data_IF_591432805621
#
_entry.id   IF_591432805621
#
_cell.length_a   1.000
_cell.length_b   1.000
_cell.length_c   1.000
_cell.angle_alpha   90.00
_cell.angle_beta   90.00
_cell.angle_gamma   90.00
#
_symmetry.space_group_name_H-M   'P 1'
#
loop_
_entity.id
_entity.type
_entity.pdbx_description
1 polymer ?
#
# COMPACT_ATOMS: atom_id res chain seq x y z
N UNK A 1 1.29 -20.74 1.50
CA UNK A 1 2.34 -20.75 0.11
C UNK A 1 2.80 -19.38 0.13
N UNK A 2 4.08 -18.51 0.45
CA UNK A 2 4.35 -17.48 0.12
C UNK A 2 5.16 -17.44 -1.49
N UNK A 3 4.18 -16.29 -2.09
CA UNK A 3 4.52 -16.32 -3.45
C UNK A 3 6.04 -15.51 -3.98
N UNK A 4 6.90 -15.53 -3.30
CA UNK A 4 8.24 -15.57 -3.36
C UNK A 4 9.04 -17.08 -3.14
N UNK A 5 9.45 -17.95 -4.69
CA UNK A 5 10.17 -18.42 -3.79
C UNK A 5 11.60 -18.72 -2.75
N UNK A 6 11.85 -19.61 -1.82
CA UNK A 6 12.60 -19.53 -1.22
C UNK A 6 14.02 -19.07 -1.58
N UNK A 7 14.77 -18.40 -1.36
CA UNK A 7 16.02 -17.39 -1.62
C UNK A 7 15.55 -15.94 -2.61
N UNK A 8 14.54 -15.86 -3.02
CA UNK A 8 14.71 -14.71 -3.70
C UNK A 8 14.46 -13.51 -2.83
N UNK A 9 14.44 -11.91 -3.74
CA UNK A 9 14.59 -11.22 -3.01
C UNK A 9 12.93 -10.62 -3.18
N UNK A 10 12.64 -10.30 -1.58
CA UNK A 10 11.28 -10.27 -1.45
C UNK A 10 10.51 -8.87 -1.83
N UNK A 11 9.60 -9.17 -2.16
CA UNK A 11 8.77 -8.15 -2.71
C UNK A 11 8.25 -7.18 -2.18
N UNK A 12 8.22 -5.72 -2.71
CA UNK A 12 8.17 -4.43 -2.03
C UNK A 12 6.37 -4.49 -1.13
N UNK A 13 6.33 -3.48 0.25
CA UNK A 13 5.72 -4.53 1.03
C UNK A 13 3.86 -4.27 0.58
N UNK A 14 3.67 -3.42 -0.45
CA UNK A 14 2.67 -2.45 -1.12
C UNK A 14 2.07 -4.27 -1.87
N UNK A 15 3.61 -4.90 -2.78
CA UNK A 15 2.74 -5.81 -3.26
C UNK A 15 2.20 -7.23 -2.33
N UNK A 16 2.83 -7.27 -1.17
CA UNK A 16 2.02 -8.18 -0.04
C UNK A 16 1.22 -7.86 0.08
N UNK A 17 0.34 -6.73 0.45
CA UNK A 17 -0.77 -6.18 1.46
C UNK A 17 -1.80 -6.32 -0.13
N UNK A 18 -1.56 -5.68 -1.26
CA UNK A 18 -2.51 -6.43 -2.39
C UNK A 18 -2.58 -7.48 -3.20
N UNK A 19 -1.84 -8.28 -2.64
CA UNK A 19 -1.53 -9.93 -2.67
C UNK A 19 -3.07 -10.43 -1.87
N UNK A 20 -2.93 -10.01 -0.56
CA UNK A 20 -3.52 -10.36 0.97
C UNK A 20 -4.47 -9.82 0.89
N UNK A 21 -4.81 -8.89 0.84
CA UNK A 21 -6.24 -8.03 1.01
C UNK A 21 -7.33 -8.70 -0.52
N UNK A 22 -6.75 -8.29 -1.90
CA UNK A 22 -7.22 -8.48 -3.04
C UNK A 22 -7.75 -9.90 -3.39
N UNK A 23 -6.93 -10.81 -2.68
CA UNK A 23 -7.35 -12.12 -2.68
C UNK A 23 -7.86 -13.01 -1.96
N UNK A 24 -8.02 -12.46 -0.85
CA UNK A 24 -8.50 -13.24 0.50
C UNK A 24 -9.47 -12.24 0.37
N UNK A 25 -9.62 -10.61 1.08
CA UNK A 25 -10.46 -9.77 1.80
C UNK A 25 -11.81 -10.03 0.13
N UNK A 26 -11.64 -9.62 -1.32
CA UNK A 26 -12.00 -9.65 -2.06
C UNK A 26 -12.52 -11.30 -2.45
N UNK A 27 -12.15 -11.89 -2.28
CA UNK A 27 -12.23 -13.20 -3.06
C UNK A 27 -11.67 -13.77 -4.67
N UNK A 28 -10.75 -12.58 -4.27
CA UNK A 28 -10.15 -13.24 -5.93
C UNK A 28 -9.71 -14.53 -6.31
N UNK A 29 -8.72 -14.73 -4.96
CA UNK A 29 -8.17 -15.95 -4.48
C UNK A 29 -6.68 -16.19 -5.51
N UNK A 30 -6.39 -17.23 -5.80
CA UNK A 30 -5.68 -17.90 -7.03
C UNK A 30 -4.80 -16.97 -8.09
N UNK A 31 -6.22 -16.38 -8.88
CA UNK A 31 -6.60 -15.96 -10.27
C UNK A 31 -5.63 -14.80 -10.33
N UNK A 32 -5.97 -13.84 -9.25
CA UNK A 32 -5.53 -12.32 -9.08
C UNK A 32 -4.11 -12.58 -8.64
N UNK A 33 -3.58 -13.56 -7.84
CA UNK A 33 -2.43 -13.59 -7.39
C UNK A 33 -1.64 -14.62 -8.62
N UNK A 34 -1.83 -14.85 -9.22
CA UNK A 34 -0.72 -15.65 -10.96
C UNK A 34 -1.09 -14.80 -11.67
N UNK A 35 -2.14 -13.42 -11.80
CA UNK A 35 -1.91 -12.63 -12.91
C UNK A 35 -1.36 -11.37 -12.64
N UNK A 36 -1.34 -11.22 -11.44
CA UNK A 36 -0.47 -10.56 -10.23
C UNK A 36 0.98 -10.58 -10.40
N UNK A 37 1.15 -11.49 -10.26
CA UNK A 37 2.88 -11.90 -10.63
C UNK A 37 3.23 -11.90 -12.12
N UNK A 38 2.36 -12.09 -13.10
CA UNK A 38 3.08 -12.51 -14.58
C UNK A 38 3.02 -11.01 -14.84
N UNK A 39 2.22 -9.97 -14.10
CA UNK A 39 2.52 -8.45 -14.06
C UNK A 39 3.60 -8.03 -13.72
N UNK A 40 4.59 -8.40 -12.44
CA UNK A 40 5.17 -8.12 -11.79
C UNK A 40 6.57 -8.42 -12.48
N UNK A 41 6.51 -10.18 -12.99
CA UNK A 41 8.00 -10.27 -13.86
C UNK A 41 8.08 -9.59 -15.43
N UNK A 42 6.66 -9.63 -15.92
CA UNK A 42 7.15 -8.78 -17.60
C UNK A 42 7.47 -7.13 -17.27
N UNK A 43 6.57 -6.74 -16.61
CA UNK A 43 6.91 -5.34 -16.42
C UNK A 43 7.94 -5.34 -15.14
N UNK A 44 9.28 -4.02 -15.74
CA UNK A 44 9.68 -3.29 -14.98
C UNK A 44 9.19 -2.23 -14.54
N UNK A 45 8.44 -1.35 -15.28
CA UNK A 45 7.81 -0.39 -14.70
C UNK A 45 6.79 -0.29 -13.86
N UNK A 46 5.88 -1.61 -13.78
CA UNK A 46 5.07 -1.88 -13.13
C UNK A 46 5.95 -2.14 -11.00
N UNK A 47 6.94 -2.85 -11.65
CA UNK A 47 7.87 -2.65 -10.25
C UNK A 47 8.30 -1.73 -9.40
N UNK A 48 8.69 -0.85 -10.37
CA UNK A 48 8.88 0.67 -10.23
C UNK A 48 8.07 0.85 -9.13
N UNK A 49 6.69 0.99 -10.29
CA UNK A 49 5.44 1.43 -9.06
C UNK A 49 5.10 1.09 -8.20
N UNK A 50 5.19 -0.53 -7.37
CA UNK A 50 4.75 -0.85 -6.45
C UNK A 50 5.99 -0.85 -5.57
N UNK A 51 7.36 -0.99 -6.00
CA UNK A 51 8.39 0.16 -4.90
C UNK A 51 7.97 1.38 -4.36
N UNK A 52 7.61 2.46 -5.26
CA UNK A 52 7.28 3.54 -4.73
C UNK A 52 6.22 3.70 -4.01
N UNK A 53 5.23 3.24 -4.72
CA UNK A 53 3.61 2.79 -3.60
C UNK A 53 4.29 2.39 -2.52
N UNK A 54 5.21 1.89 -2.14
CA UNK A 54 5.17 0.94 -0.85
C UNK A 54 6.46 2.13 0.17
N UNK A 55 7.18 3.04 -0.49
CA UNK A 55 7.79 3.76 0.39
C UNK A 55 6.83 4.93 0.23
N UNK A 56 5.67 5.50 -0.04
CA UNK A 56 4.93 6.63 -0.42
C UNK A 56 3.95 6.00 0.89
N UNK A 57 3.42 4.79 1.21
CA UNK A 57 2.63 4.36 2.51
C UNK A 57 3.01 4.04 3.64
N UNK A 58 4.68 3.29 3.35
CA UNK A 58 5.45 3.05 4.80
C UNK A 58 5.70 4.24 5.52
N UNK A 59 6.83 5.46 4.64
CA UNK A 59 6.91 6.53 5.35
C UNK A 59 5.71 7.41 6.44
N UNK A 60 5.06 8.00 6.04
CA UNK A 60 3.63 8.65 6.47
C UNK A 60 3.23 7.55 7.42
N UNK A 61 3.33 6.05 7.36
CA UNK A 61 2.79 5.06 8.37
C UNK A 61 3.23 5.05 9.77
N UNK A 62 4.55 5.62 9.51
CA UNK A 62 5.80 5.12 10.63
C UNK A 62 5.45 6.46 11.32
N UNK A 63 5.07 8.15 10.86
CA UNK A 63 5.41 8.95 11.24
C UNK A 63 3.68 8.80 11.72
N UNK A 64 3.04 8.72 11.67
CA UNK A 64 1.26 8.60 12.22
C UNK A 64 1.58 8.07 13.44
N UNK A 65 2.12 6.46 13.26
CA UNK A 65 1.92 5.55 14.05
C UNK A 65 2.66 5.87 15.54
N UNK A 66 3.58 6.44 15.18
CA UNK A 66 4.64 7.07 16.13
C UNK A 66 4.26 8.28 17.04
N UNK A 67 3.06 9.16 16.02
CA UNK A 67 2.86 10.37 16.59
C UNK A 67 1.72 9.90 17.22
N UNK A 68 0.84 9.15 16.52
CA UNK A 68 -0.24 8.39 17.72
C UNK A 68 0.24 7.31 19.34
N UNK A 69 1.19 6.96 19.32
CA UNK A 69 2.09 6.39 20.18
C UNK A 69 2.26 7.68 21.01
N UNK A 70 2.86 8.33 20.82
CA UNK A 70 3.33 9.63 21.69
C UNK A 70 2.15 10.01 22.46
N UNK A 71 0.89 10.54 21.54
CA UNK A 71 -0.29 10.90 22.53
C UNK A 71 -0.43 9.91 23.23
N UNK A 72 -1.18 8.82 23.25
CA UNK A 72 -1.37 8.02 23.92
C UNK A 72 -0.87 7.89 25.46
N UNK A 73 0.31 8.13 25.10
CA UNK A 73 1.31 7.85 26.66
C UNK A 73 1.63 9.77 27.05
N UNK A 74 0.80 10.95 26.54
CA UNK A 74 1.22 12.60 26.97
C UNK A 74 0.13 12.93 26.95
N UNK A 75 -1.38 13.10 26.87
CA UNK A 75 -2.09 13.44 26.78
C UNK A 75 -3.55 12.67 27.50
N UNK A 76 -4.55 13.43 27.96
CA UNK A 76 -5.92 12.87 28.57
C UNK A 76 -6.35 11.51 27.34
N UNK A 77 -6.74 10.91 28.60
CA UNK A 77 -7.04 9.27 27.84
C UNK A 77 -8.28 9.29 27.09
N UNK A 78 -9.28 10.25 27.24
CA UNK A 78 -10.14 10.30 26.24
C UNK A 78 -9.84 11.00 25.25
N UNK A 79 -9.07 12.13 25.40
CA UNK A 79 -8.85 12.70 23.95
C UNK A 79 -7.73 11.91 23.28
N UNK A 80 -6.48 10.92 23.53
CA UNK A 80 -6.14 9.98 23.25
C UNK A 80 -6.86 9.10 22.49
N UNK A 81 -7.75 8.42 23.20
CA UNK A 81 -8.30 7.29 22.45
C UNK A 81 -9.20 7.87 20.67
N UNK A 82 -9.69 9.21 21.13
CA UNK A 82 -10.29 9.73 20.27
C UNK A 82 -9.32 10.31 18.87
N UNK A 83 -8.30 10.48 19.23
CA UNK A 83 -7.49 10.94 18.16
C UNK A 83 -6.50 9.75 17.96
N UNK A 84 -6.43 8.55 18.67
CA UNK A 84 -5.90 7.33 18.03
C UNK A 84 -6.80 6.26 17.58
N UNK A 85 -8.14 6.65 17.47
CA UNK A 85 -9.09 6.13 16.72
C UNK A 85 -9.32 7.18 15.07
N UNK A 86 -9.77 8.41 15.16
CA UNK A 86 -9.32 8.84 13.66
C UNK A 86 -8.15 9.08 13.30
N UNK A 87 -7.25 10.15 13.76
CA UNK A 87 -6.39 9.88 13.04
C UNK A 87 -5.97 9.26 11.94
N UNK A 88 -5.50 7.78 12.14
CA UNK A 88 -5.48 6.80 11.44
C UNK A 88 -6.46 6.48 9.74
N UNK A 89 -7.62 6.97 10.59
CA UNK A 89 -8.51 6.73 8.94
C UNK A 89 -8.71 7.45 8.53
N UNK A 90 -8.80 8.80 9.06
CA UNK A 90 -8.79 10.14 7.79
C UNK A 90 -7.32 10.13 7.13
N UNK A 91 -6.51 9.92 7.61
CA UNK A 91 -4.81 9.40 7.05
C UNK A 91 -5.46 8.62 5.93
N UNK A 92 -5.93 7.46 6.37
CA UNK A 92 -5.73 6.29 5.17
C UNK A 92 -6.79 6.82 4.21
N UNK A 93 -8.20 7.38 4.64
CA UNK A 93 -8.97 8.27 3.54
C UNK A 93 -8.21 8.51 2.75
N UNK A 94 -8.04 10.02 3.28
CA UNK A 94 -6.89 11.00 2.50
C UNK A 94 -5.63 10.35 1.29
N UNK A 95 -5.00 9.55 1.81
CA UNK A 95 -3.68 8.87 1.12
C UNK A 95 -4.60 8.13 0.18
N UNK A 96 -5.17 7.15 0.06
CA UNK A 96 -5.90 6.27 -0.68
C UNK A 96 -6.30 7.23 -1.72
N UNK A 97 -6.96 8.17 -1.45
CA UNK A 97 -7.63 9.40 -2.83
C UNK A 97 -6.28 9.87 -3.05
N UNK A 98 -5.14 10.30 -2.58
CA UNK A 98 -3.95 10.97 -3.19
C UNK A 98 -3.27 9.64 -4.42
N UNK A 99 -3.23 8.37 -3.77
CA UNK A 99 -2.99 7.22 -4.27
C UNK A 99 -3.57 6.90 -5.81
N UNK A 100 -4.93 7.06 -5.58
CA UNK A 100 -5.38 7.00 -6.65
C UNK A 100 -5.76 7.78 -7.96
N UNK A 101 -5.19 9.01 -7.49
CA UNK A 101 -5.32 10.19 -8.26
C UNK A 101 -3.55 9.94 -9.30
N UNK A 102 -2.79 9.78 -8.25
CA UNK A 102 -1.26 9.68 -8.85
C UNK A 102 -1.03 8.73 -9.73
N UNK A 103 -1.72 7.42 -9.00
CA UNK A 103 -1.92 6.36 -9.88
C UNK A 103 -2.29 6.50 -11.53
N UNK A 104 -3.29 6.49 -11.50
CA UNK A 104 -4.48 7.35 -12.91
C UNK A 104 -3.84 8.29 -13.75
N UNK A 105 -3.30 9.22 -12.80
CA UNK A 105 -2.45 10.11 -13.99
C UNK A 105 -1.15 9.59 -14.39
N UNK A 106 0.15 8.36 -13.79
CA UNK A 106 0.57 8.18 -14.09
C UNK A 106 0.53 7.04 -15.34
N UNK A 107 -1.00 6.28 -15.08
CA UNK A 107 -1.18 5.10 -16.38
C UNK A 107 -1.08 6.08 -17.49
N UNK A 108 -2.32 7.23 -17.07
CA UNK A 108 -2.69 7.72 -18.22
C UNK A 108 -1.30 8.22 -19.30
N UNK A 109 0.04 8.60 -18.55
CA UNK A 109 1.11 8.98 -19.23
C UNK A 109 1.90 7.89 -20.06
N UNK A 110 1.57 7.10 -19.06
CA UNK A 110 2.87 5.75 -19.90
C UNK A 110 1.50 5.35 -21.53
N UNK A 111 -0.11 5.12 -21.65
CA UNK A 111 -0.68 4.85 -22.17
C UNK A 111 -0.39 5.95 -23.47
N UNK A 112 -0.65 7.22 -22.79
CA UNK A 112 -0.28 8.34 -24.24
C UNK A 112 1.90 8.03 -24.75
N UNK A 113 2.20 7.63 -24.05
CA UNK A 113 3.85 7.30 -24.62
C UNK A 113 3.82 5.82 -25.61
N UNK A 114 2.70 5.30 -25.34
CA UNK A 114 2.74 4.30 -26.12
C UNK A 114 2.05 3.79 -27.51
N UNK A 115 1.12 5.30 -27.65
CA UNK A 115 0.65 5.22 -28.69
C UNK A 115 1.18 6.53 -29.56
#
# INVERSE_FOLDING_TARGET
ISSVAKGEFIRPGVYTLLEDVIAVDLGQGYIFRTRFNECWEVSPIFRRLLYQLSIFWSIPGVIISGTCTILIFTIDLEVGFAIGWGLPFLWVILWAAITVVVVGRWLKSQQRKAR
#
